data_IF_694219494903
#
_entry.id   IF_694219494903
#
_cell.length_a   1.000
_cell.length_b   1.000
_cell.length_c   1.000
_cell.angle_alpha   90.00
_cell.angle_beta   90.00
_cell.angle_gamma   90.00
#
_symmetry.space_group_name_H-M   'P 1'
#
loop_
_entity.id
_entity.type
_entity.pdbx_description
1 polymer ?
#
# COMPACT_ATOMS: atom_id res chain seq x y z
N UNK A 1 -3.78 -11.60 -20.51
CA UNK A 1 -4.64 -12.13 -19.43
C UNK A 1 -4.04 -12.82 -18.89
N UNK A 2 -2.88 -13.03 -17.81
CA UNK A 2 -1.73 -13.51 -17.44
C UNK A 2 -1.69 -13.76 -15.80
N UNK A 3 -2.03 -14.87 -15.41
CA UNK A 3 -2.33 -15.21 -13.76
C UNK A 3 -3.12 -14.74 -13.02
N UNK A 4 -3.81 -15.82 -12.48
CA UNK A 4 -4.78 -15.90 -11.54
C UNK A 4 -3.68 -15.56 -10.32
N UNK A 5 -3.51 -14.90 -10.08
CA UNK A 5 -2.20 -14.14 -9.11
C UNK A 5 -2.77 -13.19 -7.91
N UNK A 6 -3.27 -14.16 -6.61
CA UNK A 6 -3.34 -12.56 -5.83
C UNK A 6 -2.16 -11.59 -5.66
N UNK A 7 -3.04 -10.21 -5.01
CA UNK A 7 -1.86 -9.23 -5.09
C UNK A 7 -0.62 -9.33 -4.51
N UNK A 8 -0.44 -10.63 -3.71
CA UNK A 8 0.83 -11.01 -3.27
C UNK A 8 1.99 -11.45 -4.49
N UNK A 9 1.21 -12.18 -5.41
CA UNK A 9 2.42 -12.70 -6.44
C UNK A 9 2.75 -11.80 -6.76
N UNK A 10 1.34 -10.62 -7.31
CA UNK A 10 1.68 -9.62 -8.19
C UNK A 10 2.88 -8.76 -7.81
N UNK A 11 2.87 -8.02 -6.75
CA UNK A 11 3.64 -7.67 -6.00
C UNK A 11 5.10 -8.24 -5.91
N UNK A 12 5.00 -9.78 -5.78
CA UNK A 12 6.37 -10.49 -5.81
C UNK A 12 7.01 -10.28 -6.91
N UNK A 13 6.18 -10.81 -8.31
CA UNK A 13 6.81 -10.91 -9.28
C UNK A 13 7.20 -9.61 -9.91
N UNK A 14 6.55 -8.26 -9.45
CA UNK A 14 6.54 -6.97 -9.95
C UNK A 14 7.92 -6.77 -9.55
N UNK A 15 7.72 -6.38 -8.15
CA UNK A 15 8.69 -6.22 -7.31
C UNK A 15 10.22 -6.63 -6.75
N UNK A 16 10.34 -7.89 -7.19
CA UNK A 16 11.29 -9.18 -7.01
C UNK A 16 11.14 -9.24 -5.12
N UNK A 17 10.37 -8.93 -4.49
CA UNK A 17 10.48 -9.34 -3.27
C UNK A 17 9.55 -10.48 -2.74
N UNK A 18 10.26 -10.69 -1.52
CA UNK A 18 10.50 -12.08 -0.81
C UNK A 18 8.99 -11.80 -0.17
N UNK A 19 7.86 -13.26 -0.04
CA UNK A 19 6.21 -13.41 0.75
C UNK A 19 7.08 -13.11 1.97
N UNK A 20 8.15 -13.09 3.17
CA UNK A 20 8.83 -12.70 3.88
C UNK A 20 8.20 -11.22 4.14
N UNK A 21 8.79 -10.48 3.59
CA UNK A 21 9.31 -9.04 3.53
C UNK A 21 7.78 -8.72 3.06
N UNK A 22 6.79 -8.87 2.29
CA UNK A 22 5.48 -8.73 2.00
C UNK A 22 4.86 -9.21 3.50
N UNK A 23 5.26 -10.24 4.32
CA UNK A 23 4.10 -10.44 5.64
C UNK A 23 4.52 -9.79 6.69
N UNK A 24 5.75 -8.99 6.57
CA UNK A 24 6.45 -7.96 7.71
C UNK A 24 5.93 -6.81 7.44
N UNK A 25 5.89 -6.10 6.05
CA UNK A 25 4.96 -5.10 5.94
C UNK A 25 3.12 -5.50 6.38
N UNK A 26 2.88 -6.72 6.00
CA UNK A 26 1.67 -6.57 6.07
C UNK A 26 0.93 -6.06 4.92
N UNK A 27 1.70 -6.07 3.81
CA UNK A 27 0.72 -5.72 2.85
C UNK A 27 -0.64 -6.04 2.11
N UNK A 28 -0.50 -7.30 2.13
CA UNK A 28 -1.43 -8.07 1.93
C UNK A 28 -3.18 -8.22 2.54
N UNK A 29 -2.81 -7.46 3.86
CA UNK A 29 -3.47 -7.13 5.05
C UNK A 29 -4.00 -5.61 4.96
N UNK A 30 -3.13 -5.00 4.39
CA UNK A 30 -3.09 -3.59 4.17
C UNK A 30 -4.36 -3.31 2.99
N UNK A 31 -3.56 -4.54 1.77
CA UNK A 31 -4.64 -4.56 0.66
C UNK A 31 -6.15 -4.54 1.00
N UNK A 32 -6.47 -5.40 1.44
CA UNK A 32 -7.46 -5.98 2.01
C UNK A 32 -8.51 -4.79 2.77
N UNK A 33 -7.56 -3.94 3.87
CA UNK A 33 -8.41 -2.75 4.23
C UNK A 33 -8.58 -1.37 3.01
N UNK A 34 -7.79 -1.34 1.78
CA UNK A 34 -8.17 -0.75 0.78
C UNK A 34 -8.82 -0.72 -0.07
N UNK A 35 -9.09 -2.54 -0.54
CA UNK A 35 -10.19 -2.63 -1.23
C UNK A 35 -11.67 -2.92 -0.50
N UNK A 36 -11.53 -3.29 1.03
CA UNK A 36 -13.16 -2.65 1.82
C UNK A 36 -13.59 -1.52 1.29
N UNK A 37 -12.68 -0.20 1.40
CA UNK A 37 -12.56 1.04 1.73
C UNK A 37 -13.34 1.07 0.55
N UNK A 38 -12.66 0.77 -1.09
CA UNK A 38 -12.85 0.81 -2.65
C UNK A 38 -14.17 0.38 -2.87
N UNK A 39 -14.55 -0.65 -1.89
CA UNK A 39 -15.92 -1.26 -2.13
C UNK A 39 -17.23 -0.30 -1.69
N UNK A 40 -16.70 -0.37 -0.59
CA UNK A 40 -17.64 1.02 0.60
C UNK A 40 -17.70 2.40 -0.41
N UNK A 41 -16.85 2.86 -1.00
CA UNK A 41 -16.98 3.85 -1.58
C UNK A 41 -17.93 4.02 -3.08
N UNK A 42 -17.79 2.36 -3.75
CA UNK A 42 -18.23 2.30 -4.84
C UNK A 42 -20.11 2.10 -4.48
N UNK A 43 -20.49 1.00 -3.69
CA UNK A 43 -21.89 1.32 -2.95
C UNK A 43 -22.64 2.35 -2.24
N UNK A 44 -21.42 3.10 -2.18
CA UNK A 44 -22.01 5.14 -2.20
C UNK A 44 -22.15 6.04 -3.23
N UNK A 45 -21.95 5.30 -4.43
CA UNK A 45 -22.48 5.74 -5.86
C UNK A 45 -21.01 6.63 -5.91
N UNK A 46 -19.73 6.58 -5.45
CA UNK A 46 -18.72 7.08 -6.22
C UNK A 46 -18.06 6.33 -7.46
N UNK A 47 -18.14 7.66 -8.30
CA UNK A 47 -17.71 7.38 -9.75
C UNK A 47 -16.30 7.03 -10.26
N UNK A 48 -15.38 7.70 -8.97
CA UNK A 48 -13.83 6.78 -9.22
C UNK A 48 -13.29 6.73 -7.90
N UNK A 49 -13.91 5.40 -7.14
CA UNK A 49 -13.38 4.81 -6.05
C UNK A 49 -11.91 4.75 -5.38
N UNK A 50 -11.21 4.65 -6.99
CA UNK A 50 -9.31 5.02 -6.79
C UNK A 50 -9.72 6.55 -5.77
N UNK A 51 -10.13 7.52 -6.28
CA UNK A 51 -10.03 9.06 -5.80
C UNK A 51 -9.96 9.08 -4.21
N UNK A 52 -10.80 8.03 -4.13
CA UNK A 52 -11.79 7.94 -2.30
C UNK A 52 -10.38 7.68 -1.48
N UNK A 53 -9.07 6.84 -2.14
CA UNK A 53 -7.95 6.47 -0.99
C UNK A 53 -6.54 6.97 -1.33
N UNK A 54 -6.50 7.88 -2.64
CA UNK A 54 -5.94 8.63 -3.07
C UNK A 54 -5.74 10.21 -2.21
N UNK A 55 -4.31 10.48 -1.57
CA UNK A 55 -4.40 11.50 -0.65
C UNK A 55 -4.46 12.74 -1.33
N UNK A 56 -4.61 13.26 -2.77
CA UNK A 56 -4.90 14.17 -3.28
C UNK A 56 -6.77 14.52 -3.63
N UNK A 57 -7.45 13.43 -3.59
CA UNK A 57 -8.51 13.73 -4.22
C UNK A 57 -9.56 12.83 -2.85
N UNK A 58 -8.74 12.36 -1.97
CA UNK A 58 -9.62 11.59 -0.81
C UNK A 58 -10.52 12.62 0.26
N UNK A 59 -9.93 13.81 -0.04
CA UNK A 59 -10.46 14.44 1.60
C UNK A 59 -10.13 14.45 2.88
N UNK A 60 -9.91 15.04 3.57
CA UNK A 60 -9.54 14.54 5.05
C UNK A 60 -9.99 13.20 5.73
N UNK A 61 -11.48 13.27 5.29
CA UNK A 61 -11.89 12.27 6.52
C UNK A 61 -11.78 10.88 5.98
N UNK A 62 -11.44 10.63 4.78
CA UNK A 62 -11.45 9.50 4.20
C UNK A 62 -9.98 8.81 4.48
N UNK A 63 -9.27 9.91 4.87
CA UNK A 63 -7.50 9.25 5.02
C UNK A 63 -7.39 9.22 6.57
N UNK A 64 -8.35 10.04 6.96
CA UNK A 64 -8.00 9.93 8.83
C UNK A 64 -8.93 8.09 9.36
N UNK A 65 -10.38 8.15 8.25
CA UNK A 65 -10.79 6.68 8.34
C UNK A 65 -9.55 5.63 7.94
N UNK A 66 -9.20 5.78 6.76
CA UNK A 66 -8.18 4.44 6.21
C UNK A 66 -7.06 4.42 7.13
N UNK A 67 -6.23 5.33 7.66
CA UNK A 67 -5.19 5.81 8.54
C UNK A 67 -5.53 4.82 10.07
N UNK A 68 -7.07 4.76 10.45
CA UNK A 68 -7.52 4.31 11.77
C UNK A 68 -7.66 2.77 11.59
N UNK A 69 -8.06 2.57 10.28
CA UNK A 69 -8.07 1.04 10.07
C UNK A 69 -6.94 0.44 9.96
N UNK A 70 -6.12 0.99 8.88
CA UNK A 70 -4.92 0.29 9.05
C UNK A 70 -3.78 0.28 10.60
N UNK A 71 -3.96 1.26 11.40
CA UNK A 71 -3.89 1.36 12.73
C UNK A 71 -4.05 -0.02 13.51
N UNK A 72 -5.11 -0.41 13.37
CA UNK A 72 -5.80 -1.84 13.75
C UNK A 72 -4.66 -2.78 13.55
N UNK A 73 -3.62 -2.60 11.95
CA UNK A 73 -2.80 -3.92 12.06
C UNK A 73 -1.14 -3.99 12.16
N UNK A 74 -1.69 -2.78 13.27
CA UNK A 74 -0.30 -2.63 14.61
C UNK A 74 0.62 -1.67 13.86
N UNK A 75 0.41 -0.78 12.72
CA UNK A 75 1.49 -0.08 12.26
C UNK A 75 2.13 0.91 13.10
N UNK A 76 3.06 1.68 13.54
CA UNK A 76 3.07 3.08 14.18
C UNK A 76 2.85 3.92 13.45
N UNK A 77 2.82 5.17 13.57
CA UNK A 77 2.64 6.24 13.32
C UNK A 77 3.60 6.40 11.64
N UNK A 78 4.60 6.33 12.11
CA UNK A 78 5.88 6.23 10.90
C UNK A 78 5.69 5.30 9.74
N UNK A 79 4.87 4.22 9.93
CA UNK A 79 5.16 3.25 9.25
C UNK A 79 3.38 3.09 8.41
N UNK A 80 2.82 3.69 9.38
CA UNK A 80 1.44 4.01 8.99
C UNK A 80 1.71 5.23 7.78
N UNK A 81 2.19 6.03 7.75
CA UNK A 81 2.44 6.90 6.17
C UNK A 81 3.60 6.51 5.45
N UNK A 82 4.41 5.33 5.47
CA UNK A 82 4.88 4.58 4.26
C UNK A 82 3.63 4.01 3.36
N UNK A 83 3.13 2.92 4.72
CA UNK A 83 2.26 2.01 3.55
C UNK A 83 1.25 2.70 3.46
N UNK A 84 1.02 4.06 3.61
CA UNK A 84 -0.11 4.97 3.13
C UNK A 84 0.21 5.06 1.71
N UNK A 85 1.12 5.56 1.86
CA UNK A 85 2.09 6.48 0.96
C UNK A 85 2.29 5.12 -0.52
N UNK A 86 2.52 4.17 -0.51
CA UNK A 86 3.25 3.11 -0.46
C UNK A 86 1.70 2.79 -1.56
N UNK A 87 0.36 2.50 -1.05
CA UNK A 87 -0.60 1.60 -1.31
C UNK A 87 -1.27 2.82 -2.54
N UNK A 88 -1.96 3.75 -1.64
CA UNK A 88 -2.48 5.00 -2.10
C UNK A 88 -2.01 5.83 -3.14
N UNK A 89 -0.84 5.98 -2.87
CA UNK A 89 0.31 6.93 -4.30
C UNK A 89 0.53 7.92 -3.12
N UNK A 90 0.92 8.88 -3.63
CA UNK A 90 1.82 10.58 -3.44
C UNK A 90 1.40 11.09 -4.53
N UNK A 91 1.49 13.01 -3.88
CA UNK A 91 1.43 13.87 -4.90
C UNK A 91 3.07 14.08 -5.53
N UNK A 92 3.63 13.75 -5.33
CA UNK A 92 5.19 13.32 -5.65
C UNK A 92 5.06 12.85 -7.51
N UNK A 93 4.14 12.67 -7.65
CA UNK A 93 3.78 11.12 -9.03
C UNK A 93 4.25 10.08 -8.97
N UNK A 94 3.92 9.42 -7.77
CA UNK A 94 3.56 8.05 -7.27
C UNK A 94 2.35 7.50 -7.46
N UNK A 95 1.72 6.78 -8.71
CA UNK A 95 0.31 6.21 -8.69
C UNK A 95 0.07 5.60 -7.82
N UNK A 96 0.46 4.68 -6.96
CA UNK A 96 0.17 3.86 -5.68
C UNK A 96 -0.10 2.52 -6.33
N UNK A 97 0.84 1.44 -5.46
CA UNK A 97 0.07 0.10 -6.02
C UNK A 97 -1.42 -0.44 -6.05
N UNK A 98 -1.98 -0.02 -5.60
CA UNK A 98 -3.76 -0.29 -5.77
C UNK A 98 -4.28 -0.03 -7.51
N UNK A 99 -3.79 1.63 -7.57
CA UNK A 99 -4.32 2.03 -9.10
C UNK A 99 -3.00 0.64 -9.65
N UNK A 100 -1.92 0.60 -9.87
CA UNK A 100 -1.55 0.18 -11.28
C UNK A 100 -1.91 -1.70 -11.05
N UNK A 101 -1.81 -2.06 -9.93
CA UNK A 101 -2.53 -3.25 -9.81
C UNK A 101 -4.12 -3.52 -10.46
N UNK A 102 -5.19 -2.66 -10.27
CA UNK A 102 -6.20 -2.63 -10.51
C UNK A 102 -6.29 -2.49 -12.40
N UNK A 103 -5.13 -1.45 -12.73
CA UNK A 103 -4.52 -1.42 -14.08
C UNK A 103 -4.28 -2.48 -14.71
N UNK A 104 -4.01 -3.52 -13.93
CA UNK A 104 -3.00 -4.99 -14.63
C UNK A 104 -2.12 -4.02 -15.51
N UNK A 105 -0.84 -2.87 -14.77
CA UNK A 105 0.27 -2.26 -15.60
C UNK A 105 1.13 -2.44 -14.55
N UNK A 106 2.27 -3.28 -15.18
CA UNK A 106 4.01 -3.63 -14.73
C UNK A 106 3.96 -2.60 -14.57
N UNK A 107 5.24 -2.76 -12.94
CA UNK A 107 5.62 -1.79 -12.28
C UNK A 107 6.96 -1.17 -13.33
N UNK A 108 7.03 0.21 -13.91
CA UNK A 108 8.35 0.59 -14.43
C UNK A 108 9.75 0.35 -13.50
N UNK A 109 11.28 0.33 -14.05
CA UNK A 109 12.41 0.00 -13.32
C UNK A 109 12.32 1.01 -12.24
N UNK A 110 11.93 2.22 -12.18
CA UNK A 110 11.99 3.62 -11.32
C UNK A 110 10.59 3.22 -10.19
N UNK A 111 9.57 2.71 -10.74
CA UNK A 111 8.77 2.44 -9.59
C UNK A 111 8.90 0.87 -9.07
N UNK A 112 9.51 -0.14 -9.11
CA UNK A 112 10.54 -1.02 -8.75
C UNK A 112 11.27 -0.23 -7.28
N UNK A 113 12.47 0.16 -7.82
CA UNK A 113 13.40 0.59 -7.12
C UNK A 113 12.71 0.98 -6.08
N UNK A 114 11.62 2.00 -6.11
CA UNK A 114 10.84 2.80 -5.22
C UNK A 114 9.78 2.22 -4.18
N UNK A 115 9.62 1.06 -4.71
CA UNK A 115 9.08 0.09 -3.92
C UNK A 115 9.83 -0.10 -2.76
N UNK A 116 10.76 -1.23 -3.21
CA UNK A 116 11.88 -1.43 -2.65
C UNK A 116 12.56 -0.71 -1.16
N UNK A 117 12.49 0.64 -1.81
CA UNK A 117 12.82 1.74 -0.72
C UNK A 117 11.70 1.86 0.11
N UNK A 118 10.88 1.76 -0.19
CA UNK A 118 9.85 2.25 0.82
C UNK A 118 9.84 1.27 2.27
N UNK A 119 9.97 0.10 1.35
CA UNK A 119 9.51 -1.27 2.10
C UNK A 119 10.84 -1.52 3.16
N UNK A 120 12.23 -1.39 2.60
CA UNK A 120 13.80 -1.45 3.36
C UNK A 120 13.56 -0.49 4.74
N UNK A 121 12.81 0.81 4.37
CA UNK A 121 12.36 1.68 5.52
C UNK A 121 11.69 1.63 6.26
N UNK A 122 10.38 0.85 6.08
CA UNK A 122 9.54 0.10 7.34
C UNK A 122 10.43 -0.76 7.77
N UNK A 123 10.97 -1.73 7.08
CA UNK A 123 11.47 -3.44 7.87
C UNK A 123 12.74 -2.74 8.81
N UNK A 124 13.63 -1.59 8.49
CA UNK A 124 14.37 -1.19 9.28
C UNK A 124 13.61 -0.33 10.31
N UNK A 125 12.91 0.31 10.34
CA UNK A 125 11.60 0.98 11.44
C UNK A 125 11.28 -0.22 12.28
N UNK A 126 10.84 -1.24 11.85
CA UNK A 126 10.06 -2.45 12.62
C UNK A 126 11.16 -3.39 13.61
N UNK A 127 12.51 -3.43 13.08
CA UNK A 127 13.32 -3.78 13.62
C UNK A 127 13.86 -3.14 14.86
N UNK A 128 13.46 -3.09 16.29
CA UNK A 128 14.17 -2.27 16.98
C UNK A 128 15.94 -2.67 17.21
N UNK A 129 15.92 -1.41 17.80
CA UNK A 129 17.70 -0.99 17.70
C UNK A 129 17.94 -2.11 18.56
N UNK A 130 18.93 -2.95 17.88
CA UNK A 130 19.47 -4.28 18.98
C UNK A 130 20.11 -3.40 20.03
N UNK A 131 19.46 -3.85 21.03
CA UNK A 131 20.08 -3.32 22.63
C UNK A 131 21.60 -3.59 22.39
N UNK A 132 22.33 -2.33 22.04
CA UNK A 132 23.92 -2.40 22.69
C UNK A 132 24.31 -3.33 24.01
N UNK A 133 24.38 -4.71 24.25
CA UNK A 133 24.93 -5.27 25.27
C UNK A 133 26.32 -5.38 25.24
#
# INVERSE_FOLDING_TARGET
MTSDGSFEVWVSDEAGMSSPELGELKLTASFDVYVSRLEIARQRGAEDPLATISPCAAGGNSRACTRGMLAQLGYTAAELRVVHRLMAGSASGWPGLIRLYAAGSPLSAAQREYVRRQVHLVIRRSQPSASRQ
#
